data_IF_499304433042
#
_entry.id   IF_499304433042
#
_cell.length_a   1.000
_cell.length_b   1.000
_cell.length_c   1.000
_cell.angle_alpha   90.00
_cell.angle_beta   90.00
_cell.angle_gamma   90.00
#
_symmetry.space_group_name_H-M   'P 1'
#
loop_
_entity.id
_entity.type
_entity.pdbx_description
1 polymer ?
#
# COMPACT_ATOMS: atom_id res chain seq x y z
N UNK A 1 -17.91 -0.76 -12.09
CA UNK A 1 -17.43 0.75 -11.92
C UNK A 1 -15.80 0.82 -11.59
N UNK A 2 -15.28 1.88 -12.02
CA UNK A 2 -14.29 2.47 -11.83
C UNK A 2 -12.95 1.48 -11.08
N UNK A 3 -13.32 1.31 -9.81
CA UNK A 3 -12.31 -0.09 -9.15
C UNK A 3 -12.59 -1.51 -8.91
N UNK A 4 -13.58 -1.90 -10.27
CA UNK A 4 -14.05 -3.15 -10.86
C UNK A 4 -13.59 -3.46 -12.18
N UNK A 5 -12.70 -2.73 -12.65
CA UNK A 5 -11.67 -2.87 -14.17
C UNK A 5 -10.45 -3.89 -13.27
N UNK A 6 -10.04 -4.81 -14.71
CA UNK A 6 -9.02 -5.27 -14.14
C UNK A 6 -8.05 -4.85 -14.29
N UNK A 7 -7.81 -3.80 -13.36
CA UNK A 7 -6.91 -2.49 -13.41
C UNK A 7 -5.73 -3.43 -12.23
N UNK A 8 -4.51 -2.87 -12.42
CA UNK A 8 -3.49 -3.26 -11.88
C UNK A 8 -3.50 -2.88 -10.16
N UNK A 9 -2.78 -3.90 -8.73
CA UNK A 9 -3.52 -3.96 -7.93
C UNK A 9 -2.62 -2.11 -6.81
N UNK A 10 -2.05 -2.34 -7.84
CA UNK A 10 -1.44 -0.98 -7.59
C UNK A 10 -1.74 0.65 -8.08
N UNK A 11 -2.10 0.53 -9.12
CA UNK A 11 -3.42 1.49 -10.54
C UNK A 11 -4.23 1.96 -9.30
N UNK A 12 -4.94 0.84 -8.42
CA UNK A 12 -6.15 0.79 -7.84
C UNK A 12 -5.98 1.34 -6.50
N UNK A 13 -4.62 1.39 -5.51
CA UNK A 13 -3.96 1.81 -4.37
C UNK A 13 -3.28 3.38 -4.80
N UNK A 14 -3.20 3.56 -5.83
CA UNK A 14 -2.87 4.95 -6.17
C UNK A 14 -3.78 5.98 -6.31
N UNK A 15 -5.11 5.17 -7.16
CA UNK A 15 -6.31 6.05 -7.88
C UNK A 15 -7.29 5.95 -5.77
N UNK A 16 -7.75 5.03 -5.30
CA UNK A 16 -7.66 5.47 -3.81
C UNK A 16 -6.94 6.61 -3.42
N UNK A 17 -5.50 6.88 -2.67
CA UNK A 17 -4.54 7.97 -2.34
C UNK A 17 -5.06 8.82 -2.97
N UNK A 18 -5.56 9.10 -4.57
CA UNK A 18 -5.62 10.51 -5.03
C UNK A 18 -6.88 10.99 -4.89
N UNK A 19 -8.01 9.94 -4.41
CA UNK A 19 -9.36 10.31 -4.29
C UNK A 19 -8.98 10.73 -2.78
N UNK A 20 -8.75 10.12 -2.02
CA UNK A 20 -8.55 10.44 -0.39
C UNK A 20 -7.61 11.75 -0.85
N UNK A 21 -6.78 12.62 -1.11
CA UNK A 21 -5.99 13.56 -0.79
C UNK A 21 -7.19 14.98 -1.65
N UNK A 22 -7.49 14.46 -2.64
CA UNK A 22 -8.40 15.23 -3.37
C UNK A 22 -9.98 15.53 -2.40
N UNK A 23 -10.24 15.04 -0.95
CA UNK A 23 -11.24 15.48 -0.39
C UNK A 23 -12.50 14.68 -1.08
N UNK A 24 -12.22 13.64 -2.01
CA UNK A 24 -13.23 13.13 -2.95
C UNK A 24 -13.80 11.50 -2.11
N UNK A 25 -13.05 11.31 -1.39
CA UNK A 25 -13.61 10.22 -0.44
C UNK A 25 -15.35 9.88 0.10
N UNK A 26 -15.70 10.97 0.32
CA UNK A 26 -17.10 10.74 0.34
C UNK A 26 -17.93 10.14 -0.06
N UNK A 27 -18.04 10.26 -1.49
CA UNK A 27 -18.75 9.65 -2.95
C UNK A 27 -18.11 8.49 -3.38
N UNK A 28 -16.66 7.93 -2.90
CA UNK A 28 -16.50 6.69 -3.18
C UNK A 28 -16.17 5.57 -1.85
N UNK A 29 -16.83 6.05 -1.10
CA UNK A 29 -16.80 5.68 0.27
C UNK A 29 -16.73 4.01 0.31
N UNK A 30 -17.85 2.94 -0.13
CA UNK A 30 -18.37 1.96 -0.52
C UNK A 30 -17.35 1.17 -1.02
N UNK A 31 -16.85 2.10 -2.35
CA UNK A 31 -15.86 1.35 -3.46
C UNK A 31 -14.53 1.08 -2.83
N UNK A 32 -14.02 2.46 -2.32
CA UNK A 32 -12.80 2.26 -1.50
C UNK A 32 -12.88 0.74 -0.46
N UNK A 33 -13.73 1.26 0.34
CA UNK A 33 -14.05 -0.12 1.15
C UNK A 33 -14.22 -1.77 0.69
N UNK A 34 -14.79 -1.95 -0.08
CA UNK A 34 -14.47 -2.75 -1.12
C UNK A 34 -13.09 -3.41 -1.07
N UNK A 35 -12.88 -2.66 -2.28
CA UNK A 35 -11.60 -2.59 -2.67
C UNK A 35 -10.18 -2.79 -1.34
N UNK A 36 -10.42 -2.08 -0.72
CA UNK A 36 -9.22 -2.35 0.68
C UNK A 36 -9.27 -4.04 1.15
N UNK A 37 -10.97 -4.24 1.26
CA UNK A 37 -11.23 -5.86 1.88
C UNK A 37 -10.56 -6.37 0.42
N UNK A 38 -10.59 -6.54 -0.06
CA UNK A 38 -10.13 -7.58 -1.20
C UNK A 38 -8.90 -7.37 -1.48
N UNK A 39 -7.99 -6.22 -1.34
CA UNK A 39 -6.54 -5.91 -1.04
C UNK A 39 -5.82 -6.68 0.39
N UNK A 40 -6.64 -6.68 1.19
CA UNK A 40 -6.26 -7.47 2.58
C UNK A 40 -6.28 -9.09 2.58
N UNK A 41 -7.36 -9.33 1.87
CA UNK A 41 -7.84 -10.71 2.03
C UNK A 41 -6.85 -10.89 0.72
N UNK A 42 -6.41 -10.47 0.05
CA UNK A 42 -5.74 -11.32 -1.70
C UNK A 42 -4.02 -11.42 -0.32
N UNK A 43 -3.52 -10.32 0.09
CA UNK A 43 -2.32 -9.97 1.14
C UNK A 43 -2.65 -11.18 2.27
N UNK A 44 -3.21 -11.77 2.43
CA UNK A 44 -3.11 -13.21 3.62
C UNK A 44 -2.95 -14.39 3.02
N UNK A 45 -3.39 -14.76 1.30
CA UNK A 45 -3.35 -15.68 0.81
C UNK A 45 -2.19 -15.75 -0.23
N UNK A 46 -1.49 -14.35 -0.10
CA UNK A 46 -0.25 -14.43 -0.79
C UNK A 46 0.87 -14.20 -0.26
N UNK A 47 1.63 -15.05 0.55
CA UNK A 47 2.62 -14.58 0.79
C UNK A 47 3.98 -14.36 -0.14
N UNK A 48 3.84 -14.08 -1.05
CA UNK A 48 4.47 -13.27 -2.12
C UNK A 48 4.30 -12.12 -3.59
N UNK A 49 3.26 -11.68 -2.96
CA UNK A 49 3.47 -9.76 -3.52
C UNK A 49 4.58 -9.47 -4.23
N UNK A 50 5.36 -8.98 -4.84
CA UNK A 50 6.29 -8.55 -5.07
C UNK A 50 6.97 -7.48 -3.65
N UNK A 51 7.99 -8.59 -3.06
CA UNK A 51 8.28 -7.70 -1.91
C UNK A 51 9.74 -6.62 -2.29
N UNK A 52 9.72 -6.70 -3.57
CA UNK A 52 10.75 -5.64 -3.96
C UNK A 52 10.64 -4.48 -5.03
N UNK A 53 9.10 -3.97 -4.64
CA UNK A 53 8.44 -2.48 -4.59
C UNK A 53 8.32 -2.14 -3.33
N UNK A 54 8.92 -1.20 -2.64
CA UNK A 54 8.71 -0.58 -1.36
C UNK A 54 7.59 0.26 -1.68
N UNK A 55 7.64 0.98 -2.40
CA UNK A 55 6.71 1.92 -2.78
C UNK A 55 4.83 1.13 -2.99
N UNK A 56 4.66 0.41 -3.51
CA UNK A 56 3.34 -0.56 -3.78
C UNK A 56 3.05 -0.92 -1.96
N UNK A 57 4.00 -1.75 -1.18
CA UNK A 57 3.90 -2.28 -0.15
C UNK A 57 3.86 -0.76 1.29
N UNK A 58 4.54 0.18 0.93
CA UNK A 58 4.47 1.46 2.08
C UNK A 58 3.29 1.93 1.44
N UNK A 59 2.37 1.83 0.16
CA UNK A 59 1.29 2.54 0.29
C UNK A 59 0.09 1.81 0.90
N UNK A 60 -0.08 0.21 0.07
CA UNK A 60 -0.80 -0.54 0.87
C UNK A 60 -0.80 -0.40 2.52
N UNK A 61 -0.17 -1.00 2.83
CA UNK A 61 0.20 -0.65 3.97
C UNK A 61 -0.36 0.93 4.93
N UNK A 62 0.05 2.26 4.61
CA UNK A 62 -0.42 3.25 4.64
C UNK A 62 -2.19 3.23 4.84
N UNK A 63 -2.65 2.67 3.14
CA UNK A 63 -4.49 2.91 3.09
C UNK A 63 -4.96 1.52 4.00
N UNK A 64 -4.33 0.77 4.38
CA UNK A 64 -4.91 -0.43 5.02
C UNK A 64 -5.24 -0.16 6.55
N UNK A 65 -3.78 0.99 6.89
CA UNK A 65 -3.79 1.42 8.30
C UNK A 65 -4.83 2.09 8.76
N UNK A 66 -5.26 3.27 7.19
CA UNK A 66 -6.00 4.60 7.52
C UNK A 66 -7.37 3.76 7.68
N UNK A 67 -7.76 2.63 7.22
CA UNK A 67 -8.89 2.17 7.24
C UNK A 67 -8.97 0.98 8.33
N UNK A 68 -8.62 1.24 8.86
CA UNK A 68 -8.34 0.25 10.31
C UNK A 68 -8.09 -1.18 10.61
N UNK A 69 -7.81 -1.73 9.21
CA UNK A 69 -7.19 -2.83 8.81
C UNK A 69 -5.36 -3.29 9.63
N UNK A 70 -5.77 -4.28 10.47
CA UNK A 70 -4.21 -5.07 10.92
C UNK A 70 -3.86 -4.88 10.17
N UNK A 71 -2.55 -4.93 9.71
CA UNK A 71 -1.11 -5.09 9.58
C UNK A 71 -0.29 -4.99 10.27
N UNK A 72 0.62 -6.35 9.88
CA UNK A 72 2.15 -6.59 10.45
C UNK A 72 3.11 -5.65 9.93
N UNK A 73 3.61 -4.52 10.92
CA UNK A 73 4.89 -3.79 10.58
C UNK A 73 6.21 -5.06 9.71
N UNK A 74 6.04 -6.45 9.87
CA UNK A 74 7.23 -7.29 9.54
C UNK A 74 6.85 -7.54 7.90
N UNK A 75 5.60 -6.80 7.17
CA UNK A 75 5.93 -6.71 5.49
C UNK A 75 7.27 -5.91 5.39
N UNK A 76 7.70 -5.18 5.62
CA UNK A 76 9.08 -4.36 5.58
C UNK A 76 10.28 -4.98 5.93
N UNK A 77 10.30 -5.58 6.40
CA UNK A 77 11.64 -6.67 7.17
C UNK A 77 12.51 -7.04 5.73
N UNK A 78 11.86 -7.21 4.83
CA UNK A 78 12.75 -7.28 3.51
C UNK A 78 13.52 -6.30 2.48
N UNK A 79 13.12 -5.01 3.19
CA UNK A 79 13.67 -3.73 2.76
C UNK A 79 14.31 -3.09 3.87
N UNK A 80 14.83 -3.96 4.83
CA UNK A 80 15.76 -3.62 5.84
C UNK A 80 17.25 -4.69 6.15
N UNK A 81 18.36 -4.12 5.78
CA UNK A 81 19.49 -4.95 6.34
C UNK A 81 19.75 -5.72 7.29
N UNK A 82 20.90 -6.40 7.52
CA UNK A 82 20.82 -7.22 8.87
C UNK A 82 21.21 -6.51 9.93
N UNK A 83 21.24 -5.07 10.24
CA UNK A 83 21.52 -4.32 11.00
C UNK A 83 20.11 -3.40 11.70
N UNK A 84 19.14 -3.77 10.50
CA UNK A 84 17.96 -3.06 10.65
C UNK A 84 17.68 -1.76 10.29
N UNK A 85 18.37 -1.29 9.36
CA UNK A 85 18.28 0.01 8.57
C UNK A 85 18.11 -0.39 6.93
N UNK A 86 16.73 1.05 6.49
CA UNK A 86 16.41 0.69 5.02
C UNK A 86 17.60 0.41 4.35
N UNK A 87 17.68 -0.71 3.35
CA UNK A 87 19.10 -1.44 2.43
C UNK A 87 19.13 0.36 1.74
N UNK A 88 20.11 0.45 1.55
CA UNK A 88 20.96 1.16 -0.04
C UNK A 88 20.44 1.64 -0.64
N UNK A 89 20.48 0.08 -1.44
CA UNK A 89 19.85 -0.04 -2.66
C UNK A 89 18.40 0.50 -3.46
N UNK A 90 17.57 0.52 -2.01
CA UNK A 90 16.57 1.84 -2.06
C UNK A 90 16.36 3.60 -1.74
N UNK A 91 17.44 4.05 -2.22
CA UNK A 91 17.88 5.02 -2.13
C UNK A 91 17.61 5.92 -2.98
N UNK A 92 17.70 5.85 -3.72
CA UNK A 92 16.55 5.78 -5.18
C UNK A 92 15.43 5.94 -5.06
N UNK A 93 14.81 4.96 -4.43
CA UNK A 93 13.49 4.94 -4.77
C UNK A 93 12.47 5.96 -3.61
N UNK A 94 12.87 7.52 -4.42
CA UNK A 94 11.96 8.16 -3.65
C UNK A 94 10.84 8.27 -3.24
N UNK A 95 9.53 7.51 -4.07
CA UNK A 95 8.25 7.64 -4.11
C UNK A 95 7.99 6.54 -3.33
N UNK A 96 9.41 5.39 -3.16
CA UNK A 96 8.84 4.77 -1.61
C UNK A 96 9.33 4.74 -0.36
N UNK A 97 10.14 5.42 -0.37
CA UNK A 97 10.52 6.13 0.75
C UNK A 97 9.77 7.71 1.26
N UNK A 98 9.05 8.14 0.59
CA UNK A 98 8.11 9.38 1.14
C UNK A 98 7.03 8.37 1.61
N UNK A 99 6.39 7.33 0.68
CA UNK A 99 5.26 6.63 1.41
C UNK A 99 5.26 5.76 2.29
N UNK A 100 7.00 5.44 2.73
CA UNK A 100 7.30 4.66 4.19
C UNK A 100 7.05 5.68 5.20
N UNK A 101 7.74 7.06 5.06
CA UNK A 101 7.56 7.76 5.53
C UNK A 101 5.92 8.42 6.04
N UNK A 102 5.63 8.26 5.31
CA UNK A 102 4.00 8.95 5.99
C UNK A 102 3.22 7.21 6.24
N UNK A 103 3.63 6.44 6.09
CA UNK A 103 3.22 5.33 6.61
C UNK A 103 3.76 5.01 8.37
N UNK A 104 4.77 5.28 8.48
CA UNK A 104 5.28 5.35 10.00
C UNK A 104 4.27 6.27 10.95
#
# INVERSE_FOLDING_TARGET
MMLENEVDSLEKLELIDTIQRLGLSYDFGDEIKKTLKNISIDRSTTVARDKDNLYATALEFRLLRQHGYKVNQDVFACFMDDVGNIKASLNQDYKGLLNLYEAS
#
